data_IF_200895024833
#
_entry.id   IF_200895024833
#
_cell.length_a   1.000
_cell.length_b   1.000
_cell.length_c   1.000
_cell.angle_alpha   90.00
_cell.angle_beta   90.00
_cell.angle_gamma   90.00
#
_symmetry.space_group_name_H-M   'P 1'
#
loop_
_entity.id
_entity.type
_entity.pdbx_description
1 polymer ?
#
# COMPACT_ATOMS: atom_id res chain seq x y z
N UNK A 1 14.39 -44.22 18.58
CA UNK A 1 14.05 -44.47 19.43
C UNK A 1 15.11 -45.48 19.93
N UNK A 2 15.99 -44.76 20.69
CA UNK A 2 17.21 -45.30 21.50
C UNK A 2 17.72 -44.47 22.36
N UNK A 3 17.36 -44.49 24.02
CA UNK A 3 18.40 -43.71 24.92
C UNK A 3 19.50 -44.85 25.51
N UNK A 4 20.09 -43.47 25.28
CA UNK A 4 21.37 -43.75 25.93
C UNK A 4 21.65 -44.19 27.11
N UNK A 5 22.15 -45.01 27.60
CA UNK A 5 22.42 -45.40 29.10
C UNK A 5 23.97 -45.53 29.94
N UNK A 6 23.78 -44.05 30.53
CA UNK A 6 25.46 -44.05 30.60
C UNK A 6 25.80 -45.04 32.25
N UNK A 7 24.94 -46.21 31.91
CA UNK A 7 25.59 -47.12 33.59
C UNK A 7 25.75 -48.06 32.09
N UNK A 8 26.08 -47.83 31.29
CA UNK A 8 26.36 -49.72 30.49
C UNK A 8 27.92 -49.54 29.69
N UNK A 9 28.79 -49.63 31.25
CA UNK A 9 30.34 -49.49 30.54
C UNK A 9 30.24 -51.15 30.51
N UNK A 10 30.83 -51.71 29.35
CA UNK A 10 31.23 -52.83 28.84
C UNK A 10 32.82 -53.29 28.87
N UNK A 11 33.03 -54.23 30.31
CA UNK A 11 34.50 -54.25 30.69
C UNK A 11 34.66 -55.52 29.90
N UNK A 12 35.76 -54.83 29.26
CA UNK A 12 36.94 -55.82 28.67
C UNK A 12 37.54 -56.99 29.78
N UNK A 13 37.97 -58.37 29.37
CA UNK A 13 37.98 -59.42 30.62
C UNK A 13 39.12 -60.30 29.58
N UNK A 14 40.05 -60.94 30.33
CA UNK A 14 41.02 -62.18 29.44
C UNK A 14 40.46 -63.17 29.31
N UNK A 15 39.01 -63.32 29.74
CA UNK A 15 37.84 -64.19 28.41
C UNK A 15 37.22 -63.71 27.12
N UNK A 16 37.69 -62.40 26.84
CA UNK A 16 37.29 -62.03 25.85
C UNK A 16 37.83 -62.59 24.56
N UNK A 17 36.65 -62.94 23.35
CA UNK A 17 37.45 -63.22 22.31
C UNK A 17 38.11 -62.19 21.53
N UNK A 18 39.27 -62.91 20.74
CA UNK A 18 40.00 -62.28 19.92
C UNK A 18 39.47 -61.93 18.72
N UNK A 19 38.71 -62.17 18.12
CA UNK A 19 38.14 -62.55 17.04
C UNK A 19 38.03 -61.08 15.87
N UNK A 20 37.51 -59.78 16.42
CA UNK A 20 37.61 -59.03 15.99
C UNK A 20 36.26 -58.50 15.89
N UNK A 21 35.16 -59.50 16.01
CA UNK A 21 33.82 -58.73 15.86
C UNK A 21 33.60 -57.93 16.93
N UNK A 22 34.23 -57.47 17.99
CA UNK A 22 34.18 -56.81 19.23
C UNK A 22 34.20 -55.28 18.61
N UNK A 23 35.48 -55.23 18.06
CA UNK A 23 35.94 -53.60 17.80
C UNK A 23 35.04 -53.59 16.74
N UNK A 24 34.56 -54.84 15.28
CA UNK A 24 33.39 -53.66 14.59
C UNK A 24 32.45 -53.25 14.94
N UNK A 25 32.14 -54.20 16.02
CA UNK A 25 30.66 -53.41 16.88
C UNK A 25 31.10 -52.23 17.37
N UNK A 26 31.85 -51.99 17.75
CA UNK A 26 32.04 -50.84 18.51
C UNK A 26 32.62 -49.69 17.82
N UNK A 27 32.69 -49.41 16.31
CA UNK A 27 33.41 -48.74 15.40
C UNK A 27 31.37 -48.57 15.00
N UNK A 28 31.18 -49.46 14.51
CA UNK A 28 29.49 -49.12 14.37
C UNK A 28 29.01 -48.33 15.18
N UNK A 29 28.72 -49.05 16.67
CA UNK A 29 28.32 -47.85 17.48
C UNK A 29 28.37 -46.41 17.55
N UNK A 30 29.63 -46.18 17.83
CA UNK A 30 30.06 -45.01 17.27
C UNK A 30 30.01 -44.15 16.04
N UNK A 31 29.66 -44.47 15.12
CA UNK A 31 29.46 -44.39 13.83
C UNK A 31 27.76 -43.96 13.65
N UNK A 32 26.99 -44.75 13.90
CA UNK A 32 25.76 -44.46 14.33
C UNK A 32 25.38 -43.60 15.28
N UNK A 33 26.23 -43.46 16.37
CA UNK A 33 26.02 -42.06 17.04
C UNK A 33 26.49 -40.47 16.61
N UNK A 34 27.05 -40.79 15.49
CA UNK A 34 28.19 -39.53 14.83
C UNK A 34 26.95 -39.36 13.78
N UNK A 35 25.73 -40.21 13.20
CA UNK A 35 24.97 -39.67 12.26
C UNK A 35 23.37 -39.22 13.08
N UNK A 36 23.41 -39.91 14.22
CA UNK A 36 22.47 -39.53 15.46
C UNK A 36 22.27 -38.09 15.69
N UNK A 37 23.79 -37.34 15.86
CA UNK A 37 24.19 -35.95 16.23
C UNK A 37 23.93 -35.22 15.08
N UNK A 38 24.50 -35.70 13.60
CA UNK A 38 24.60 -34.60 12.78
C UNK A 38 22.92 -34.57 11.99
N UNK A 39 22.18 -35.88 12.08
CA UNK A 39 20.87 -35.75 12.00
C UNK A 39 19.71 -34.61 13.03
N UNK A 40 20.23 -34.66 14.11
CA UNK A 40 19.81 -33.57 15.47
C UNK A 40 20.61 -32.43 15.21
N UNK A 41 21.51 -32.18 14.85
CA UNK A 41 22.11 -30.75 14.64
C UNK A 41 21.23 -30.50 13.25
N UNK A 42 21.00 -31.07 12.34
CA UNK A 42 20.83 -30.92 10.81
C UNK A 42 18.99 -29.80 10.93
N UNK A 43 18.46 -30.56 11.77
CA UNK A 43 17.04 -30.59 12.04
C UNK A 43 17.20 -29.28 13.21
N UNK A 44 17.80 -28.96 14.54
CA UNK A 44 18.11 -28.24 15.45
C UNK A 44 18.29 -26.40 14.21
N UNK A 45 19.41 -26.81 13.27
CA UNK A 45 19.28 -25.66 12.55
C UNK A 45 18.14 -25.31 11.43
N UNK A 46 17.56 -25.92 10.93
CA UNK A 46 16.52 -25.59 10.32
C UNK A 46 14.93 -25.35 11.41
N UNK A 47 15.21 -25.80 12.60
CA UNK A 47 13.78 -25.04 13.76
C UNK A 47 14.73 -23.59 14.58
N UNK A 48 15.57 -23.34 13.88
CA UNK A 48 16.00 -22.12 14.38
C UNK A 48 15.95 -21.07 12.92
N UNK A 49 16.57 -21.36 11.92
CA UNK A 49 15.85 -20.88 10.87
C UNK A 49 14.24 -20.54 10.47
N UNK A 50 13.51 -21.39 11.00
CA UNK A 50 11.90 -21.45 10.66
C UNK A 50 11.22 -19.98 11.76
N UNK A 51 11.84 -20.40 12.77
CA UNK A 51 11.81 -19.52 14.17
C UNK A 51 12.35 -17.77 13.85
N UNK A 52 13.74 -17.57 12.99
CA UNK A 52 13.78 -16.10 13.25
C UNK A 52 13.06 -16.18 11.78
N UNK A 53 12.69 -16.94 10.54
CA UNK A 53 11.61 -16.09 10.19
C UNK A 53 9.87 -15.80 10.34
N UNK A 54 9.89 -16.57 11.16
CA UNK A 54 8.71 -16.39 12.18
C UNK A 54 8.85 -14.69 12.65
N UNK A 55 9.80 -14.43 13.13
CA UNK A 55 9.97 -13.45 13.56
C UNK A 55 10.33 -12.42 13.20
N UNK A 56 10.76 -12.31 11.50
CA UNK A 56 10.69 -11.20 10.90
C UNK A 56 9.53 -10.83 9.95
N UNK A 57 8.65 -11.74 9.81
CA UNK A 57 7.11 -11.44 9.64
C UNK A 57 6.40 -10.61 10.11
N UNK A 58 6.65 -10.43 12.06
CA UNK A 58 5.88 -10.00 12.96
C UNK A 58 6.13 -8.85 13.42
N UNK A 59 6.83 -7.85 12.68
CA UNK A 59 6.96 -6.46 13.03
C UNK A 59 6.13 -5.17 11.67
N UNK A 60 5.29 -6.09 11.06
CA UNK A 60 4.28 -5.40 10.15
C UNK A 60 2.95 -5.26 10.71
N UNK A 61 2.19 -4.37 11.12
CA UNK A 61 0.89 -4.45 11.77
C UNK A 61 -0.24 -5.32 10.84
N UNK A 62 -1.48 -5.90 11.40
CA UNK A 62 -2.28 -6.39 10.36
C UNK A 62 -2.69 -5.02 9.53
N UNK A 63 -2.92 -5.70 8.11
CA UNK A 63 -3.25 -4.61 7.34
C UNK A 63 -1.49 -3.04 6.77
N UNK A 64 -0.68 -3.81 7.67
CA UNK A 64 0.63 -2.88 7.02
C UNK A 64 0.90 -3.67 5.28
N UNK A 65 1.71 -2.78 4.73
CA UNK A 65 2.40 -3.15 3.79
C UNK A 65 3.84 -3.19 3.54
N UNK A 66 4.15 -4.03 2.69
CA UNK A 66 6.14 -4.14 3.25
C UNK A 66 6.38 -4.79 1.81
N UNK A 67 7.07 -4.31 1.29
CA UNK A 67 7.85 -4.58 0.23
C UNK A 67 8.71 -6.14 -0.31
N UNK A 68 8.51 -6.94 -0.79
CA UNK A 68 8.78 -8.33 -0.99
C UNK A 68 9.25 -8.48 -2.49
N UNK A 69 10.26 -7.71 -2.99
CA UNK A 69 11.04 -8.22 -4.24
C UNK A 69 11.47 -9.58 -4.45
N UNK A 70 11.81 -10.38 -3.38
CA UNK A 70 12.16 -11.70 -3.58
C UNK A 70 11.41 -12.58 -3.51
N UNK A 71 10.27 -12.25 -2.95
CA UNK A 71 9.25 -12.78 -2.80
C UNK A 71 8.96 -13.66 -1.33
N UNK A 72 10.09 -13.43 -0.78
CA UNK A 72 10.48 -14.42 0.71
C UNK A 72 9.41 -14.60 1.90
N UNK A 73 8.17 -13.64 1.83
CA UNK A 73 7.55 -13.30 2.83
C UNK A 73 6.57 -15.08 2.35
N UNK A 74 6.26 -15.46 3.35
CA UNK A 74 4.88 -16.27 3.92
C UNK A 74 3.86 -16.27 3.06
N UNK A 75 3.69 -16.96 2.10
CA UNK A 75 2.27 -16.67 1.40
C UNK A 75 1.00 -16.80 2.50
N UNK A 76 1.03 -17.27 3.70
CA UNK A 76 0.31 -17.17 4.86
C UNK A 76 -0.22 -16.06 5.43
N UNK A 77 0.68 -15.21 6.01
CA UNK A 77 1.21 -14.00 6.51
C UNK A 77 1.14 -13.11 5.60
N UNK A 78 1.23 -13.01 4.15
CA UNK A 78 1.17 -11.81 3.16
C UNK A 78 1.13 -12.44 2.06
N UNK A 79 0.52 -11.07 1.51
CA UNK A 79 -0.65 -11.61 -0.02
C UNK A 79 0.03 -10.16 -0.42
N UNK A 80 0.07 -10.49 -2.26
CA UNK A 80 0.39 -9.21 -2.81
C UNK A 80 -0.58 -7.71 -2.62
N UNK A 81 -0.28 -6.78 -2.98
CA UNK A 81 -0.85 -5.78 -2.59
C UNK A 81 -1.59 -5.48 -4.22
N UNK A 82 -2.66 -5.98 -4.67
CA UNK A 82 -2.65 -6.35 -6.20
C UNK A 82 -4.46 -6.17 -6.23
N UNK A 83 -5.45 -5.72 -5.05
CA UNK A 83 -6.20 -5.79 -4.97
C UNK A 83 -7.46 -7.00 -4.95
N UNK A 84 -6.79 -8.07 -4.84
CA UNK A 84 -7.26 -9.80 -5.09
C UNK A 84 -8.46 -10.13 -3.60
N UNK A 85 -9.47 -10.37 -4.30
CA UNK A 85 -10.21 -11.28 -2.74
C UNK A 85 -9.50 -12.24 -2.22
N UNK A 86 -9.92 -12.27 -0.82
CA UNK A 86 -8.87 -13.08 0.30
C UNK A 86 -10.55 -13.49 1.09
N UNK A 87 -10.67 -15.12 1.91
CA UNK A 87 -11.10 -15.74 2.60
C UNK A 87 -11.48 -14.64 3.80
N UNK A 88 -12.67 -14.07 4.06
CA UNK A 88 -13.00 -13.46 5.77
C UNK A 88 -12.97 -14.38 6.82
N UNK A 89 -13.03 -15.65 6.04
CA UNK A 89 -13.15 -16.86 7.30
C UNK A 89 -11.80 -17.20 7.40
N UNK A 90 -10.92 -17.07 6.90
CA UNK A 90 -9.55 -17.09 6.44
C UNK A 90 -9.03 -16.20 7.49
N UNK A 91 -9.03 -15.45 7.00
CA UNK A 91 -8.16 -13.34 7.81
C UNK A 91 -8.79 -12.83 8.41
N UNK A 92 -9.99 -13.65 9.16
CA UNK A 92 -11.20 -13.08 10.04
C UNK A 92 -10.05 -11.49 11.00
N UNK A 93 -9.15 -11.72 11.24
CA UNK A 93 -8.99 -10.78 12.18
C UNK A 93 -8.69 -8.74 11.56
N UNK A 94 -7.93 -9.64 10.11
CA UNK A 94 -7.73 -8.75 9.29
C UNK A 94 -9.21 -8.22 9.17
N UNK A 95 -10.13 -8.70 8.25
CA UNK A 95 -11.71 -8.07 8.42
C UNK A 95 -12.07 -7.99 9.32
N UNK A 96 -12.11 -8.18 10.56
CA UNK A 96 -12.39 -7.38 11.70
C UNK A 96 -12.02 -5.96 12.21
N UNK A 97 -11.02 -5.98 11.61
CA UNK A 97 -10.27 -4.75 11.88
C UNK A 97 -11.05 -3.49 11.07
N UNK A 98 -10.86 -3.92 9.36
CA UNK A 98 -11.48 -2.77 8.45
C UNK A 98 -12.87 -2.78 8.37
N UNK A 99 -13.99 -3.88 8.85
CA UNK A 99 -15.08 -3.88 8.70
C UNK A 99 -15.86 -3.73 9.70
N UNK A 100 -16.98 -3.08 9.62
CA UNK A 100 -17.86 -2.86 10.53
C UNK A 100 -19.27 -3.08 10.23
N UNK A 101 -20.50 -3.18 11.13
CA UNK A 101 -21.44 -2.61 10.78
C UNK A 101 -22.31 -1.97 11.21
N UNK A 102 -22.93 -1.37 10.39
CA UNK A 102 -24.32 -0.14 10.62
C UNK A 102 -25.62 -0.89 11.19
N UNK A 103 -25.37 -0.58 12.99
CA UNK A 103 -26.96 -0.94 13.00
C UNK A 103 -28.15 -0.10 12.93
N UNK A 104 -27.65 1.03 12.61
CA UNK A 104 -28.98 1.69 11.74
C UNK A 104 -28.84 3.86 11.95
N UNK A 105 -29.46 4.33 11.02
CA UNK A 105 -29.55 5.32 10.61
C UNK A 105 -30.71 6.55 11.71
N UNK A 106 -30.37 7.50 11.69
CA UNK A 106 -31.67 8.02 12.80
C UNK A 106 -31.31 9.32 11.70
N UNK A 107 -32.41 9.55 10.60
CA UNK A 107 -32.22 10.39 9.56
C UNK A 107 -32.64 11.69 10.55
N UNK A 108 -33.57 11.72 11.44
CA UNK A 108 -33.82 13.25 11.92
C UNK A 108 -32.26 13.89 12.77
N UNK A 109 -31.15 13.27 12.24
CA UNK A 109 -29.94 13.76 13.53
C UNK A 109 -28.55 13.53 11.95
N UNK A 110 -29.00 13.08 10.98
CA UNK A 110 -27.78 12.40 10.06
C UNK A 110 -26.80 11.32 10.27
N UNK A 111 -27.46 10.72 11.95
CA UNK A 111 -26.12 10.11 12.73
C UNK A 111 -26.48 8.56 12.18
N UNK A 112 -25.10 7.90 12.10
CA UNK A 112 -24.82 6.21 11.43
C UNK A 112 -24.23 5.62 12.06
N UNK A 113 -24.98 4.53 12.95
CA UNK A 113 -24.68 4.04 14.35
C UNK A 113 -23.76 2.94 13.94
N UNK A 114 -22.40 3.21 14.43
CA UNK A 114 -21.35 2.11 13.98
C UNK A 114 -20.74 1.96 15.80
N UNK A 115 -20.97 1.05 16.11
CA UNK A 115 -19.95 0.91 17.12
C UNK A 115 -18.56 0.52 17.31
N UNK A 116 -17.87 1.46 18.05
CA UNK A 116 -16.64 1.59 18.05
C UNK A 116 -15.36 1.08 16.91
N UNK A 117 -16.32 2.60 16.33
CA UNK A 117 -15.94 2.84 14.54
C UNK A 117 -13.99 3.12 14.73
N UNK A 118 -13.64 3.55 15.22
CA UNK A 118 -12.47 4.14 15.50
C UNK A 118 -12.24 5.08 14.85
N UNK A 119 -12.73 5.91 13.84
CA UNK A 119 -12.36 7.16 13.33
C UNK A 119 -12.67 8.44 13.67
N UNK A 120 -11.81 9.33 13.04
CA UNK A 120 -11.89 10.84 13.45
C UNK A 120 -12.37 11.36 12.43
N UNK A 121 -12.63 13.04 12.74
CA UNK A 121 -13.10 14.08 12.03
C UNK A 121 -12.40 13.80 10.17
N UNK A 122 -13.05 13.87 9.25
CA UNK A 122 -12.14 13.58 8.09
C UNK A 122 -11.71 12.29 7.64
N UNK A 123 -11.71 11.34 8.55
CA UNK A 123 -11.35 9.97 7.81
C UNK A 123 -12.23 9.35 6.54
N UNK A 124 -11.94 8.57 6.23
CA UNK A 124 -12.37 7.64 4.91
C UNK A 124 -13.28 6.43 5.32
N UNK A 125 -14.51 6.76 4.66
CA UNK A 125 -15.29 5.50 5.05
C UNK A 125 -16.15 5.42 3.87
N UNK A 126 -16.85 3.72 3.16
CA UNK A 126 -17.35 3.11 2.65
C UNK A 126 -18.96 2.44 2.59
N UNK A 127 -19.56 2.07 2.29
CA UNK A 127 -21.05 1.35 2.51
C UNK A 127 -21.26 0.36 1.30
N UNK A 128 -21.47 -1.19 1.85
CA UNK A 128 -21.77 -1.67 1.12
C UNK A 128 -23.40 -1.56 0.48
N UNK A 129 -24.42 -0.70 0.98
CA UNK A 129 -25.61 -0.71 0.60
C UNK A 129 -26.04 0.67 0.35
N UNK A 130 -27.13 1.14 -0.56
CA UNK A 130 -27.62 2.49 -1.09
C UNK A 130 -28.36 2.60 -0.85
N UNK A 131 -29.41 3.47 -0.36
CA UNK A 131 -30.35 4.38 0.26
C UNK A 131 -30.51 5.25 1.04
N UNK A 132 -31.20 6.06 1.76
CA UNK A 132 -31.13 6.96 3.00
C UNK A 132 -30.50 8.00 2.60
N UNK A 133 -29.76 8.53 1.84
CA UNK A 133 -28.76 9.05 0.93
C UNK A 133 -27.02 8.67 0.65
N UNK A 134 -26.96 7.46 0.76
CA UNK A 134 -26.33 6.91 0.89
C UNK A 134 -25.85 6.18 -0.29
N UNK A 135 -25.00 6.39 -1.30
CA UNK A 135 -24.82 5.04 -2.42
C UNK A 135 -23.54 4.30 -1.87
N UNK A 136 -23.63 3.17 -2.26
CA UNK A 136 -22.55 1.97 -2.30
C UNK A 136 -21.40 2.01 -2.95
N UNK A 137 -20.35 1.65 -2.44
CA UNK A 137 -19.02 2.08 -2.55
C UNK A 137 -18.71 3.17 -3.15
N UNK A 138 -19.31 4.37 -2.82
CA UNK A 138 -19.00 5.69 -2.76
C UNK A 138 -18.28 5.62 -1.13
N UNK A 139 -16.96 6.70 -1.73
CA UNK A 139 -15.96 6.99 -0.52
C UNK A 139 -17.14 7.95 0.14
N UNK A 140 -17.11 8.27 1.82
CA UNK A 140 -17.51 9.67 2.65
C UNK A 140 -16.76 9.71 3.72
N UNK A 141 -16.52 11.00 3.90
CA UNK A 141 -16.00 12.07 4.75
C UNK A 141 -16.28 11.51 6.10
N UNK A 142 -16.32 11.30 7.21
CA UNK A 142 -16.36 11.11 8.75
C UNK A 142 -16.75 12.75 9.55
N UNK A 143 -17.77 12.83 9.78
CA UNK A 143 -18.18 13.95 10.23
C UNK A 143 -18.79 14.41 11.97
N UNK A 144 -18.26 14.41 12.62
CA UNK A 144 -18.80 14.71 13.82
C UNK A 144 -18.91 12.93 14.76
N UNK A 145 -17.90 12.57 14.92
CA UNK A 145 -17.99 11.30 15.03
C UNK A 145 -17.74 11.36 16.32
N UNK A 146 -18.40 10.59 17.46
CA UNK A 146 -18.71 9.89 18.39
C UNK A 146 -17.68 8.35 18.44
N UNK A 147 -17.58 7.80 19.78
CA UNK A 147 -17.41 6.30 19.44
C UNK A 147 -18.03 5.36 19.30
N UNK A 148 -19.42 5.62 18.92
CA UNK A 148 -20.47 4.77 18.77
C UNK A 148 -21.40 5.37 17.01
N UNK A 149 -21.33 6.10 16.48
CA UNK A 149 -21.59 7.10 15.69
C UNK A 149 -20.79 7.95 15.10
N UNK A 150 -21.40 8.91 13.48
CA UNK A 150 -20.90 10.19 13.25
C UNK A 150 -21.79 10.17 11.98
N UNK A 151 -22.24 11.66 11.44
CA UNK A 151 -22.35 12.11 10.20
C UNK A 151 -21.15 11.54 9.35
N UNK A 152 -22.00 12.07 7.96
CA UNK A 152 -20.85 12.04 6.43
C UNK A 152 -20.91 13.24 5.75
N UNK A 153 -19.73 13.54 5.22
CA UNK A 153 -20.18 14.70 3.92
C UNK A 153 -18.98 13.69 2.82
N UNK A 154 -19.66 14.72 1.87
CA UNK A 154 -18.70 14.36 0.12
C UNK A 154 -17.71 14.80 0.12
N UNK A 155 -17.11 15.81 0.98
CA UNK A 155 -16.04 16.81 1.12
C UNK A 155 -15.26 16.41 2.58
N UNK A 156 -13.80 16.38 2.62
CA UNK A 156 -13.47 16.56 3.72
C UNK A 156 -13.86 17.47 4.83
N UNK A 157 -14.34 18.48 4.81
CA UNK A 157 -14.86 19.67 5.72
C UNK A 157 -16.45 19.90 5.27
N UNK A 158 -17.20 19.27 4.04
CA UNK A 158 -18.21 19.78 3.61
C UNK A 158 -19.28 19.91 4.55
N UNK A 159 -20.70 20.08 3.93
CA UNK A 159 -21.57 19.98 4.35
C UNK A 159 -22.31 18.54 4.63
N UNK A 160 -23.39 18.26 5.82
CA UNK A 160 -23.14 17.34 6.02
C UNK A 160 -24.50 16.41 5.29
N UNK A 161 -24.46 14.88 4.99
CA UNK A 161 -25.03 14.96 4.21
C UNK A 161 -26.74 14.47 4.74
N UNK A 162 -27.55 15.02 3.69
CA UNK A 162 -29.12 14.85 5.09
C UNK A 162 -29.45 13.08 4.45
N UNK A 163 -29.89 12.38 5.58
CA UNK A 163 -30.31 11.02 5.47
C UNK A 163 -31.39 10.99 5.92
N UNK A 164 -32.18 10.22 4.30
CA UNK A 164 -33.48 10.54 4.59
C UNK A 164 -34.11 9.12 4.65
N UNK A 165 -33.51 7.86 5.35
CA UNK A 165 -33.79 6.50 5.69
C UNK A 165 -33.02 5.85 6.46
N UNK A 166 -33.77 5.02 7.69
CA UNK A 166 -33.17 4.07 8.36
C UNK A 166 -32.62 3.17 7.48
N UNK A 167 -31.26 2.55 7.40
CA UNK A 167 -30.51 1.69 6.56
C UNK A 167 -29.82 0.69 8.05
N UNK A 168 -29.48 -0.40 7.50
CA UNK A 168 -28.49 -1.65 7.84
C UNK A 168 -27.74 -2.13 6.90
N UNK A 169 -26.57 -2.31 7.52
CA UNK A 169 -25.65 -3.14 6.52
C UNK A 169 -24.13 -3.22 6.96
N UNK A 170 -23.23 -3.12 6.17
CA UNK A 170 -21.61 -3.03 6.00
C UNK A 170 -20.89 -2.10 5.39
N UNK A 171 -20.24 -1.51 6.74
CA UNK A 171 -19.13 -0.21 6.36
C UNK A 171 -17.76 -1.01 6.30
N UNK A 172 -16.76 -0.37 5.63
CA UNK A 172 -15.56 -0.71 5.87
C UNK A 172 -14.82 1.00 6.17
N UNK A 173 -13.90 0.55 6.94
CA UNK A 173 -13.30 1.71 7.66
C UNK A 173 -12.11 2.55 7.15
N UNK A 174 -11.39 1.38 6.04
CA UNK A 174 -10.05 1.80 5.24
C UNK A 174 -10.56 1.52 3.77
N UNK A 175 -10.99 2.39 3.06
CA UNK A 175 -11.42 2.40 1.54
C UNK A 175 -10.18 1.53 0.73
N UNK A 176 -9.27 1.79 1.44
CA UNK A 176 -8.67 0.80 0.30
C UNK A 176 -9.04 -0.97 0.37
N UNK A 177 -9.26 -1.31 0.99
CA UNK A 177 -10.23 -2.58 1.44
C UNK A 177 -11.49 -2.30 0.53
N UNK A 178 -11.72 -3.60 0.49
CA UNK A 178 -13.18 -3.82 -0.29
C UNK A 178 -14.12 -4.96 0.06
N UNK A 179 -15.45 -5.26 -0.15
CA UNK A 179 -16.37 -5.55 0.02
C UNK A 179 -15.91 -7.22 -0.33
N UNK A 180 -15.90 -7.30 -1.32
CA UNK A 180 -15.55 -8.75 -2.08
C UNK A 180 -16.32 -9.08 -2.49
N UNK A 181 -17.11 -10.15 -2.74
CA UNK A 181 -18.23 -11.32 -3.02
C UNK A 181 -19.43 -10.74 -2.32
N UNK A 182 -19.41 -9.66 -1.51
CA UNK A 182 -20.24 -8.82 -0.25
C UNK A 182 -20.71 -10.11 0.47
N UNK A 183 -20.13 -11.52 0.86
CA UNK A 183 -20.58 -12.70 1.79
C UNK A 183 -19.11 -13.22 2.00
N UNK A 184 -18.44 -14.02 1.53
CA UNK A 184 -17.39 -14.68 2.26
C UNK A 184 -15.98 -14.16 1.44
N UNK A 185 -15.89 -12.95 1.10
CA UNK A 185 -14.75 -12.83 0.53
C UNK A 185 -14.48 -11.15 0.95
N UNK A 186 -13.00 -10.73 0.82
CA UNK A 186 -12.75 -8.94 0.85
C UNK A 186 -11.91 -9.05 -0.04
N UNK A 187 -11.28 -7.66 -0.58
CA UNK A 187 -10.64 -7.19 -1.58
C UNK A 187 -9.33 -6.38 -0.32
N UNK A 188 -8.42 -7.32 -0.63
CA UNK A 188 -7.09 -6.14 0.39
C UNK A 188 -6.92 -4.89 -0.98
N UNK A 189 -5.66 -4.14 -0.19
CA UNK A 189 -5.28 -2.89 -1.20
C UNK A 189 -4.74 -3.58 -2.29
N UNK A 190 -4.86 -2.59 -3.35
CA UNK A 190 -4.18 -2.59 -4.51
C UNK A 190 -2.91 -1.30 -4.44
N UNK A 191 -1.53 -1.75 -4.45
CA UNK A 191 -0.52 -1.29 -4.43
C UNK A 191 -0.05 -0.61 -6.15
N UNK A 192 -0.28 -1.93 -7.21
CA UNK A 192 0.50 -1.68 -8.62
C UNK A 192 0.35 -0.32 -9.54
N UNK A 193 1.40 0.13 -9.59
CA UNK A 193 1.22 1.36 -10.84
C UNK A 193 1.03 2.51 -9.99
N UNK A 194 1.12 2.36 -8.78
CA UNK A 194 0.46 3.78 -7.60
C UNK A 194 1.68 4.22 -6.97
N UNK A 195 1.87 5.57 -6.89
CA UNK A 195 3.24 5.98 -5.77
C UNK A 195 2.30 5.87 -4.49
N UNK A 196 3.07 6.16 -3.66
CA UNK A 196 2.70 6.16 -1.91
C UNK A 196 2.70 7.63 -1.36
N UNK A 197 1.72 8.00 -0.88
CA UNK A 197 2.02 9.30 -0.02
C UNK A 197 1.22 9.33 1.18
N UNK A 198 2.11 9.82 2.31
CA UNK A 198 2.29 10.04 3.58
C UNK A 198 0.72 10.76 3.91
N UNK A 199 -0.35 10.08 4.94
CA UNK A 199 -1.63 10.57 4.89
C UNK A 199 -1.59 11.86 5.61
N UNK A 200 -2.14 13.09 5.52
CA UNK A 200 -2.23 13.92 6.24
C UNK A 200 -1.43 15.75 5.78
N UNK A 201 -1.63 16.72 6.52
CA UNK A 201 -1.20 18.02 6.12
C UNK A 201 0.44 17.43 6.77
N UNK A 202 1.67 17.93 6.19
CA UNK A 202 2.81 18.33 6.61
C UNK A 202 2.98 19.21 7.70
N UNK A 203 3.96 19.62 8.93
CA UNK A 203 3.76 20.50 9.48
C UNK A 203 4.35 21.42 8.88
N UNK A 204 5.48 21.54 8.48
CA UNK A 204 5.99 23.24 8.01
C UNK A 204 6.58 22.68 6.52
N UNK A 205 6.16 21.61 5.50
CA UNK A 205 6.84 22.37 4.29
C UNK A 205 5.59 22.72 3.16
N UNK A 206 6.15 23.53 3.01
CA UNK A 206 5.02 24.63 1.67
C UNK A 206 5.61 23.88 0.25
N UNK A 207 4.09 24.30 0.10
CA UNK A 207 4.18 23.54 -1.70
C UNK A 207 4.22 25.11 -2.38
N UNK A 208 4.55 25.02 -3.46
CA UNK A 208 5.10 26.10 -4.35
C UNK A 208 3.76 27.21 -4.46
N UNK A 209 2.83 27.03 -4.17
CA UNK A 209 1.53 28.03 -4.21
C UNK A 209 1.64 28.91 -2.52
N UNK A 210 2.20 28.47 -1.88
CA UNK A 210 2.08 28.21 -0.76
C UNK A 210 0.76 27.29 0.38
N UNK A 211 1.21 26.80 1.53
CA UNK A 211 0.46 26.51 1.96
C UNK A 211 1.37 24.84 2.43
N UNK A 212 0.87 23.98 2.93
CA UNK A 212 1.47 22.87 3.45
C UNK A 212 1.42 21.43 2.97
N UNK A 213 2.27 20.43 2.26
CA UNK A 213 1.60 19.38 1.25
C UNK A 213 0.76 18.72 2.47
N UNK A 214 -0.17 18.07 1.44
CA UNK A 214 -1.65 17.51 1.92
C UNK A 214 -1.72 15.84 1.21
N UNK A 215 -1.33 14.66 1.63
CA UNK A 215 -1.52 13.11 1.20
C UNK A 215 -2.99 13.34 1.26
N UNK A 216 -3.83 14.07 2.16
CA UNK A 216 -5.74 13.20 1.85
C UNK A 216 -5.70 12.56 3.06
N UNK A 217 -6.54 12.36 4.01
CA UNK A 217 -6.51 10.93 4.84
C UNK A 217 -6.38 9.64 4.23
N UNK A 218 -5.98 8.88 5.24
CA UNK A 218 -5.86 7.48 5.09
C UNK A 218 -6.59 6.98 3.82
N UNK A 219 -6.02 6.00 3.13
CA UNK A 219 -7.54 5.59 1.53
C UNK A 219 -8.01 6.50 0.67
N UNK A 220 -6.99 8.03 0.71
CA UNK A 220 -7.26 8.73 -0.43
C UNK A 220 -6.27 8.57 -1.23
N UNK A 221 -7.32 8.88 -2.95
CA UNK A 221 -7.21 8.17 -4.18
C UNK A 221 -6.66 9.75 -4.81
N UNK A 222 -5.28 10.04 -5.10
CA UNK A 222 -5.10 11.13 -5.91
C UNK A 222 -5.69 10.55 -6.57
N UNK A 223 -5.16 11.44 -8.41
CA UNK A 223 -4.72 11.27 -9.50
C UNK A 223 -3.64 11.95 -10.09
N UNK A 224 -2.94 11.85 -10.86
CA UNK A 224 -1.85 12.51 -11.32
C UNK A 224 -2.11 13.81 -11.85
N UNK A 225 -0.91 14.56 -11.37
CA UNK A 225 -1.07 16.27 -11.72
C UNK A 225 0.32 17.48 -11.46
N UNK A 226 0.31 17.66 -12.82
CA UNK A 226 1.02 19.10 -12.93
C UNK A 226 0.81 20.30 -12.42
N UNK A 227 2.04 20.65 -11.88
CA UNK A 227 1.79 22.33 -11.39
C UNK A 227 1.53 22.83 -12.99
N UNK A 228 0.27 24.26 -12.69
CA UNK A 228 0.26 25.20 -13.99
C UNK A 228 1.66 25.89 -13.81
N UNK A 229 1.95 26.12 -15.31
CA UNK A 229 3.22 27.01 -15.54
C UNK A 229 2.72 27.77 -16.78
N UNK A 230 3.50 28.90 -16.92
CA UNK A 230 3.33 29.62 -17.52
C UNK A 230 4.93 29.90 -18.88
N UNK A 231 4.66 30.30 -20.05
CA UNK A 231 5.94 30.30 -20.60
C UNK A 231 6.00 32.25 -20.62
N UNK A 232 7.26 32.57 -20.13
CA UNK A 232 7.33 33.65 -20.46
C UNK A 232 8.74 33.73 -21.28
N UNK A 233 8.51 34.93 -22.54
CA UNK A 233 8.92 34.96 -23.55
C UNK A 233 9.83 36.92 -23.13
N UNK A 234 11.10 36.46 -23.00
CA UNK A 234 12.06 37.67 -23.31
C UNK A 234 11.43 39.16 -23.73
N UNK A 235 11.17 40.15 -24.03
CA UNK A 235 10.73 41.21 -24.69
C UNK A 235 12.10 41.45 -25.66
N UNK A 236 11.62 41.03 -26.95
CA UNK A 236 12.68 41.31 -27.94
C UNK A 236 13.15 42.60 -28.44
N UNK A 237 14.20 43.23 -27.86
CA UNK A 237 14.82 44.83 -27.68
C UNK A 237 15.42 45.16 -28.72
N UNK A 238 15.47 44.40 -30.29
CA UNK A 238 15.51 45.01 -31.34
C UNK A 238 14.89 44.68 -32.60
N UNK A 239 14.47 44.95 -33.65
CA UNK A 239 14.25 44.67 -34.91
C UNK A 239 15.42 43.29 -35.20
N UNK A 240 14.56 42.14 -35.76
CA UNK A 240 15.35 41.17 -36.21
C UNK A 240 16.03 39.96 -35.42
N UNK A 241 15.35 39.98 -34.20
CA UNK A 241 16.28 38.89 -33.12
C UNK A 241 14.77 37.90 -33.30
N UNK A 242 15.25 36.71 -33.39
CA UNK A 242 14.56 35.45 -33.80
C UNK A 242 13.82 34.90 -32.80
N UNK A 243 13.71 35.38 -31.30
CA UNK A 243 13.37 35.06 -30.03
C UNK A 243 13.07 35.47 -29.07
N UNK A 244 11.85 36.80 -29.65
CA UNK A 244 11.40 37.82 -28.62
C UNK A 244 9.65 38.79 -29.12
N UNK A 245 8.97 38.64 -28.28
CA UNK A 245 7.99 39.39 -28.47
C UNK A 245 8.27 40.89 -29.24
N UNK A 246 7.59 41.51 -29.99
CA UNK A 246 8.17 42.89 -30.86
C UNK A 246 7.27 43.70 -29.34
N UNK A 247 8.50 44.48 -28.63
CA UNK A 247 7.96 45.31 -27.75
C UNK A 247 7.38 46.82 -28.43
N UNK A 248 6.08 47.16 -28.26
CA UNK A 248 5.59 48.09 -28.94
C UNK A 248 4.40 48.24 -29.42
N UNK A 249 3.49 47.08 -29.90
CA UNK A 249 1.93 46.88 -30.26
C UNK A 249 1.40 46.01 -29.22
N UNK A 250 0.40 46.68 -28.62
CA UNK A 250 -0.18 45.85 -27.49
C UNK A 250 -0.16 44.86 -27.55
N UNK A 251 0.47 43.68 -27.13
CA UNK A 251 1.28 42.43 -27.07
C UNK A 251 0.06 41.47 -26.84
N UNK A 252 -1.28 41.10 -28.32
CA UNK A 252 -1.76 40.15 -28.11
C UNK A 252 -0.97 38.95 -28.38
N UNK A 253 -1.48 37.69 -28.24
CA UNK A 253 -0.92 36.33 -28.67
C UNK A 253 -0.81 35.61 -29.82
N UNK A 254 -0.38 36.77 -30.72
CA UNK A 254 -0.73 36.29 -32.17
C UNK A 254 0.82 36.68 -32.59
N UNK A 255 1.83 35.72 -32.97
CA UNK A 255 2.61 35.54 -33.30
C UNK A 255 2.91 35.94 -34.94
N UNK A 256 3.26 37.47 -34.89
CA UNK A 256 3.15 37.72 -36.25
C UNK A 256 4.06 37.52 -37.24
N UNK A 257 4.21 35.98 -37.71
CA UNK A 257 5.52 36.68 -39.37
C UNK A 257 5.94 35.01 -39.25
N UNK A 258 5.39 33.94 -39.18
CA UNK A 258 5.86 32.89 -40.01
C UNK A 258 5.35 34.18 -41.64
N UNK A 259 6.06 34.67 -42.01
CA UNK A 259 5.44 35.06 -43.75
C UNK A 259 5.90 33.89 -43.96
N UNK A 260 4.78 33.49 -45.06
CA UNK A 260 3.20 34.29 -45.24
C UNK A 260 1.76 33.75 -45.30
N UNK A 261 0.88 34.14 -44.80
CA UNK A 261 -0.49 33.91 -44.91
C UNK A 261 -1.22 32.67 -45.13
N UNK A 262 -1.45 32.03 -43.91
CA UNK A 262 -2.88 31.21 -44.31
C UNK A 262 -3.62 30.80 -42.66
N UNK A 263 -3.75 31.87 -41.99
CA UNK A 263 -4.80 31.87 -41.04
C UNK A 263 -4.79 31.09 -39.50
N UNK A 264 -3.41 30.15 -39.43
CA UNK A 264 -3.64 29.16 -38.19
C UNK A 264 -2.82 29.53 -37.27
N UNK A 265 -2.93 29.36 -35.99
CA UNK A 265 -2.65 29.92 -35.12
C UNK A 265 -1.09 29.17 -34.76
N UNK A 266 0.00 29.44 -34.27
CA UNK A 266 1.06 28.88 -33.94
C UNK A 266 0.94 29.01 -31.97
N UNK A 267 0.31 27.50 -32.14
CA UNK A 267 0.43 27.11 -30.45
C UNK A 267 1.89 26.81 -30.40
N UNK A 268 2.06 27.10 -28.61
CA UNK A 268 3.27 26.71 -28.50
C UNK A 268 3.39 24.71 -28.76
N UNK A 269 4.48 24.32 -29.09
CA UNK A 269 4.34 22.69 -29.95
C UNK A 269 4.85 21.70 -28.59
N UNK A 270 5.04 20.88 -28.88
CA UNK A 270 5.65 19.78 -27.58
C UNK A 270 6.83 20.39 -27.41
N UNK A 271 7.22 19.92 -25.60
CA UNK A 271 8.63 20.13 -25.40
C UNK A 271 9.65 20.05 -25.99
N UNK A 272 10.38 20.73 -27.04
CA UNK A 272 11.95 20.47 -27.49
C UNK A 272 12.84 20.57 -26.54
N UNK A 273 14.19 20.05 -27.27
CA UNK A 273 15.26 20.12 -26.08
C UNK A 273 16.17 21.53 -26.47
N UNK A 274 16.52 22.35 -25.20
CA UNK A 274 17.06 23.69 -25.35
C UNK A 274 18.41 23.45 -25.66
N UNK A 275 19.14 22.06 -25.62
CA UNK A 275 20.49 22.10 -26.25
C UNK A 275 21.59 21.69 -24.73
N UNK A 276 20.74 22.33 -23.58
CA UNK A 276 21.33 22.03 -22.28
C UNK A 276 21.05 20.78 -21.16
N UNK A 277 19.59 21.28 -21.40
CA UNK A 277 19.13 20.24 -20.14
C UNK A 277 18.37 18.58 -20.98
N UNK A 278 18.94 18.72 -22.04
CA UNK A 278 18.73 16.95 -23.29
C UNK A 278 17.18 17.47 -23.75
N UNK A 279 17.32 16.10 -24.24
CA UNK A 279 15.72 16.00 -24.87
C UNK A 279 14.67 15.76 -24.16
N UNK A 280 13.78 16.32 -24.28
CA UNK A 280 12.73 16.15 -22.96
C UNK A 280 12.38 14.54 -23.59
N UNK A 281 11.70 13.66 -22.45
CA UNK A 281 11.08 12.26 -22.57
C UNK A 281 9.13 12.85 -22.70
N UNK A 282 8.93 12.43 -23.57
CA UNK A 282 7.26 12.50 -23.46
C UNK A 282 6.61 10.94 -23.39
N UNK A 283 5.32 11.06 -22.70
CA UNK A 283 4.30 9.67 -22.48
C UNK A 283 3.15 10.35 -22.45
N UNK A 284 2.34 9.15 -21.84
CA UNK A 284 0.86 9.51 -21.67
C UNK A 284 0.58 9.75 -19.97
N UNK A 285 1.89 9.43 -19.16
CA UNK A 285 1.64 9.92 -17.76
C UNK A 285 3.16 10.69 -17.37
N UNK A 286 2.57 11.41 -16.27
CA UNK A 286 3.81 12.52 -15.96
C UNK A 286 4.10 11.69 -14.52
N UNK A 287 5.32 11.09 -14.68
CA UNK A 287 5.91 10.08 -13.60
C UNK A 287 7.82 10.50 -13.53
N UNK A 288 8.11 10.51 -12.27
CA UNK A 288 9.38 10.74 -11.68
C UNK A 288 10.34 9.27 -12.33
N UNK A 289 11.58 9.38 -12.52
CA UNK A 289 11.99 8.04 -12.79
C UNK A 289 11.78 6.96 -11.41
N UNK A 290 11.55 6.09 -12.23
CA UNK A 290 11.10 5.08 -10.46
C UNK A 290 11.63 3.45 -11.17
N UNK A 291 11.42 2.88 -9.94
CA UNK A 291 11.96 1.06 -9.85
C UNK A 291 10.27 0.39 -9.46
N UNK A 292 10.29 -0.38 -10.01
CA UNK A 292 8.94 -1.23 -9.58
C UNK A 292 9.11 -2.18 -8.55
N UNK A 293 8.97 -2.42 -7.53
CA UNK A 293 8.62 -3.00 -6.30
C UNK A 293 7.66 -3.93 -6.16
N UNK A 294 7.93 -5.07 -5.82
CA UNK A 294 6.56 -5.87 -5.32
C UNK A 294 5.95 -5.46 -4.20
N UNK A 295 4.72 -5.45 -3.79
CA UNK A 295 4.43 -5.05 -2.54
C UNK A 295 3.63 -6.17 -1.92
N UNK A 296 3.53 -6.46 -0.88
CA UNK A 296 2.91 -7.37 0.50
C UNK A 296 1.86 -6.67 1.27
N UNK A 297 0.90 -7.27 1.53
CA UNK A 297 0.00 -6.66 2.48
C UNK A 297 0.32 -7.98 3.76
N UNK A 298 0.10 -7.91 4.89
CA UNK A 298 0.02 -8.61 6.16
C UNK A 298 -1.30 -8.87 6.15
N UNK A 299 -1.65 -9.73 6.16
CA UNK A 299 -2.64 -10.73 6.38
C UNK A 299 -3.40 -11.44 7.70
N UNK A 300 -2.32 -12.27 8.35
CA UNK A 300 -2.06 -12.74 9.41
C UNK A 300 -0.97 -12.80 10.25
#
# INVERSE_FOLDING_TARGET
MAVFNPTKTRTWSKNTPADGDLIDDEVDRLYGNDQYLKESIDSNSNNVTNSINLINSLLIPLGGVREDNLNQLDPNYFKDANGQAISRSQFAALWNLVHKTVSGITPSTDRIAVSAHGRIEGDLIKFAFSGGGITALTEYYVRNPTTNDFQISSTRTGSIIDLTANQTGDCIVDTEFGFGDGSTTFNIRDRNGISVRGAGVHGTRAKASGGNYDGGPVGYKGQDQAQGKGLSVPPGNVSGGAYGLNVGFGGQWNFPGGGTWGGAPISATLPISDGTNGTPRIGNETVSANVAVRMKVRVA
#
